data_IF_464337303241
#
_entry.id   IF_464337303241
#
_cell.length_a   1.000
_cell.length_b   1.000
_cell.length_c   1.000
_cell.angle_alpha   90.00
_cell.angle_beta   90.00
_cell.angle_gamma   90.00
#
_symmetry.space_group_name_H-M   'P 1'
#
loop_
_entity.id
_entity.type
_entity.pdbx_description
1 polymer ?
#
# COMPACT_ATOMS: atom_id res chain seq x y z
N UNK A 1 35.44 5.32 46.93
CA UNK A 1 36.23 4.61 45.58
C UNK A 1 35.61 3.48 45.40
N UNK A 2 34.96 3.42 44.40
CA UNK A 2 35.00 3.51 43.01
C UNK A 2 35.44 2.61 42.54
N UNK A 3 35.39 1.17 41.80
CA UNK A 3 35.13 0.36 40.39
C UNK A 3 34.61 -0.27 40.16
N UNK A 4 33.57 0.51 39.53
CA UNK A 4 33.39 0.76 37.91
C UNK A 4 33.52 -0.73 37.40
N UNK A 5 32.89 -2.11 36.99
CA UNK A 5 32.80 -2.77 36.35
C UNK A 5 32.24 -2.18 34.46
N UNK A 6 33.13 -2.25 33.56
CA UNK A 6 32.71 -2.08 32.37
C UNK A 6 32.02 -3.02 31.57
N UNK A 7 31.60 -2.89 30.70
CA UNK A 7 31.06 -3.57 29.33
C UNK A 7 31.48 -4.76 29.20
N UNK A 8 30.41 -5.58 28.37
CA UNK A 8 30.92 -6.08 27.18
C UNK A 8 29.53 -6.64 26.85
N UNK A 9 29.38 -5.82 25.66
CA UNK A 9 28.35 -6.31 24.42
C UNK A 9 28.68 -6.77 23.10
N UNK A 10 28.51 -7.72 22.45
CA UNK A 10 29.43 -8.50 21.76
C UNK A 10 28.61 -7.59 19.91
N UNK A 11 29.42 -7.03 19.66
CA UNK A 11 29.65 -6.25 17.85
C UNK A 11 29.82 -6.86 16.72
N UNK A 12 28.71 -6.16 16.35
CA UNK A 12 28.73 -6.13 14.47
C UNK A 12 28.99 -7.39 13.70
N UNK A 13 27.79 -7.61 12.67
CA UNK A 13 27.89 -8.53 11.37
C UNK A 13 27.35 -7.40 10.52
N UNK A 14 27.90 -7.07 9.46
CA UNK A 14 28.43 -6.35 8.44
C UNK A 14 27.52 -7.33 7.40
N UNK A 15 27.11 -6.51 6.26
CA UNK A 15 27.07 -7.20 5.21
C UNK A 15 25.26 -7.72 4.65
N UNK A 16 24.90 -6.96 3.30
CA UNK A 16 25.74 -6.43 2.06
C UNK A 16 23.96 -5.41 1.22
N UNK A 17 24.14 -4.24 0.94
CA UNK A 17 23.48 -3.46 0.04
C UNK A 17 24.73 -3.20 -1.20
N UNK A 18 23.63 -3.61 -2.05
CA UNK A 18 24.38 -3.60 -3.32
C UNK A 18 24.56 -1.94 -4.12
N UNK A 19 25.46 -1.65 -4.98
CA UNK A 19 25.62 -0.53 -4.77
C UNK A 19 24.72 0.10 -6.34
N UNK A 20 23.95 1.14 -6.64
CA UNK A 20 23.27 2.16 -7.57
C UNK A 20 24.56 2.68 -8.04
N UNK A 21 25.33 2.94 -9.24
CA UNK A 21 25.99 4.04 -9.86
C UNK A 21 25.44 5.38 -9.90
N UNK A 22 25.86 6.41 -10.25
CA UNK A 22 25.89 8.06 -9.74
C UNK A 22 25.89 8.42 -11.48
N UNK A 23 24.55 9.25 -12.25
CA UNK A 23 24.31 9.84 -13.07
C UNK A 23 24.78 11.50 -12.37
N UNK A 24 25.60 11.57 -13.27
CA UNK A 24 26.25 12.76 -13.35
C UNK A 24 25.78 14.10 -14.16
N UNK A 25 25.74 15.26 -14.17
CA UNK A 25 26.06 16.68 -14.89
C UNK A 25 24.62 17.37 -14.35
N UNK A 26 24.93 18.37 -13.05
CA UNK A 26 25.31 20.07 -12.77
C UNK A 26 24.30 20.64 -14.12
N UNK A 27 23.64 21.62 -13.55
CA UNK A 27 23.94 22.87 -13.66
C UNK A 27 23.71 23.74 -12.97
N UNK A 28 24.47 24.77 -12.88
CA UNK A 28 24.47 25.67 -11.40
C UNK A 28 24.11 27.37 -11.65
N UNK A 29 22.66 27.55 -11.33
CA UNK A 29 22.22 29.05 -11.34
C UNK A 29 23.48 29.82 -9.96
N UNK A 30 23.61 30.75 -10.72
CA UNK A 30 24.30 32.38 -9.61
C UNK A 30 23.84 32.95 -10.12
N UNK A 31 23.26 34.11 -9.41
CA UNK A 31 22.27 35.33 -9.41
C UNK A 31 22.65 36.55 -9.69
N UNK A 32 23.06 37.66 -11.02
CA UNK A 32 23.38 38.76 -10.27
C UNK A 32 22.27 39.87 -11.48
N UNK A 33 21.59 40.73 -10.11
CA UNK A 33 21.30 41.92 -10.50
C UNK A 33 21.21 43.11 -11.55
N UNK A 34 20.06 43.90 -11.47
CA UNK A 34 19.94 45.54 -11.60
C UNK A 34 19.70 45.50 -13.64
N UNK A 35 18.53 46.60 -13.97
CA UNK A 35 18.05 47.60 -13.50
C UNK A 35 16.68 48.48 -13.99
N UNK A 36 15.82 48.91 -13.17
CA UNK A 36 15.38 50.48 -13.67
C UNK A 36 13.97 50.25 -14.25
N UNK A 37 12.66 50.20 -13.67
CA UNK A 37 11.39 50.99 -13.75
C UNK A 37 11.02 51.47 -15.61
N UNK A 38 9.70 50.88 -15.52
CA UNK A 38 9.10 52.55 -15.81
C UNK A 38 7.54 51.68 -16.20
N UNK A 39 6.51 52.31 -15.09
CA UNK A 39 5.19 52.80 -15.34
C UNK A 39 4.59 52.34 -16.71
N UNK A 40 3.05 52.00 -15.87
CA UNK A 40 1.78 51.94 -16.99
C UNK A 40 0.94 50.86 -17.81
N UNK A 41 -0.28 50.96 -16.75
CA UNK A 41 -1.71 51.24 -17.35
C UNK A 41 -1.81 49.43 -17.77
N UNK A 42 -3.14 48.94 -16.77
CA UNK A 42 -3.99 47.92 -17.40
C UNK A 42 -4.09 47.49 -18.90
N UNK A 43 -4.31 46.77 -19.11
CA UNK A 43 -4.59 46.05 -20.52
C UNK A 43 -6.30 45.70 -20.99
N UNK A 44 -7.45 47.03 -21.00
CA UNK A 44 -8.57 46.92 -21.52
C UNK A 44 -8.85 45.71 -22.50
N UNK A 45 -9.65 44.87 -21.82
CA UNK A 45 -10.53 44.14 -23.13
C UNK A 45 -10.74 44.50 -24.10
N UNK A 46 -10.51 43.94 -25.61
CA UNK A 46 -10.77 44.23 -26.69
C UNK A 46 -11.66 43.18 -27.40
N UNK A 47 -13.17 43.14 -27.19
CA UNK A 47 -14.15 42.35 -27.74
C UNK A 47 -13.54 42.21 -29.29
N UNK A 48 -13.14 40.99 -29.71
CA UNK A 48 -13.48 40.70 -31.12
C UNK A 48 -15.22 39.56 -30.75
N UNK A 49 -16.15 40.41 -30.78
CA UNK A 49 -17.36 40.24 -31.06
C UNK A 49 -17.30 40.75 -32.67
N UNK A 50 -17.45 40.32 -33.79
CA UNK A 50 -17.87 40.59 -34.78
C UNK A 50 -18.43 39.21 -35.77
N UNK A 51 -19.12 38.48 -36.39
CA UNK A 51 -19.79 37.92 -37.11
C UNK A 51 -19.42 37.54 -38.05
N UNK A 52 -18.73 36.05 -38.57
CA UNK A 52 -18.46 36.62 -39.77
C UNK A 52 -19.73 35.85 -40.99
N UNK A 53 -20.81 36.32 -40.51
CA UNK A 53 -22.36 36.20 -41.27
C UNK A 53 -22.83 37.45 -42.13
N UNK A 54 -21.89 38.63 -42.43
CA UNK A 54 -22.78 39.43 -43.40
C UNK A 54 -21.36 40.42 -43.80
N UNK A 55 -21.06 39.53 -44.83
CA UNK A 55 -20.26 40.41 -45.08
C UNK A 55 -21.11 40.59 -47.01
N UNK A 56 -20.90 42.30 -47.52
CA UNK A 56 -22.32 41.87 -48.84
C UNK A 56 -21.26 41.44 -49.92
N UNK A 57 -22.32 41.18 -50.81
CA UNK A 57 -21.99 39.90 -51.67
C UNK A 57 -20.23 40.49 -52.73
N UNK A 58 -19.13 39.52 -52.70
CA UNK A 58 -18.06 40.09 -52.98
C UNK A 58 -18.23 40.48 -54.72
N UNK A 59 -18.15 41.42 -55.21
CA UNK A 59 -18.20 42.21 -56.57
C UNK A 59 -18.22 40.89 -57.37
N UNK A 60 -18.28 40.51 -58.78
CA UNK A 60 -18.23 39.35 -59.35
C UNK A 60 -17.20 40.06 -60.19
N UNK A 61 -16.09 39.34 -59.57
CA UNK A 61 -14.60 39.26 -60.65
C UNK A 61 -15.22 39.30 -61.91
N UNK A 62 -15.35 40.10 -62.71
CA UNK A 62 -15.89 39.45 -64.22
C UNK A 62 -14.85 39.06 -64.83
N UNK A 63 -14.29 38.07 -65.57
CA UNK A 63 -12.93 37.81 -66.31
C UNK A 63 -12.39 39.22 -67.14
N UNK A 64 -11.00 38.92 -66.99
CA UNK A 64 -9.82 39.56 -67.22
C UNK A 64 -10.46 40.70 -68.43
N UNK A 65 -11.27 42.06 -68.43
CA UNK A 65 -11.45 42.76 -69.41
C UNK A 65 -10.02 42.91 -70.39
N UNK A 66 -10.22 41.85 -71.88
CA UNK A 66 -8.90 42.77 -72.41
C UNK A 66 -8.87 44.33 -72.52
N UNK A 67 -7.57 44.81 -71.93
CA UNK A 67 -7.31 45.72 -72.11
C UNK A 67 -6.97 46.02 -73.60
N UNK A 68 -7.54 47.74 -73.81
CA UNK A 68 -7.30 48.32 -75.22
C UNK A 68 -6.63 48.01 -75.79
N UNK A 69 -5.98 47.28 -77.02
CA UNK A 69 -5.13 47.15 -77.76
C UNK A 69 -4.22 48.38 -78.43
N UNK A 70 -3.39 48.98 -77.54
CA UNK A 70 -2.05 49.79 -77.36
C UNK A 70 -1.53 49.54 -76.97
N UNK A 71 -1.03 48.32 -76.71
CA UNK A 71 0.25 47.83 -75.52
C UNK A 71 1.57 47.50 -76.27
N UNK A 72 2.42 47.96 -75.48
CA UNK A 72 3.74 47.71 -76.14
C UNK A 72 3.87 46.39 -75.92
N UNK A 73 4.53 45.26 -76.12
CA UNK A 73 4.51 43.77 -76.24
C UNK A 73 5.42 43.78 -74.84
N UNK A 74 6.19 44.58 -74.48
CA UNK A 74 7.39 44.78 -73.44
C UNK A 74 6.48 44.96 -72.38
N UNK A 75 5.84 45.62 -72.26
CA UNK A 75 5.15 46.22 -70.51
C UNK A 75 3.93 45.38 -70.57
N UNK A 76 3.34 44.26 -70.95
CA UNK A 76 2.76 42.64 -70.49
C UNK A 76 3.75 42.04 -70.52
N UNK A 77 4.79 41.66 -70.81
CA UNK A 77 5.85 40.77 -70.35
C UNK A 77 6.67 41.31 -69.35
N UNK A 78 6.43 42.59 -69.27
CA UNK A 78 7.53 42.98 -68.02
C UNK A 78 6.19 42.81 -66.81
N UNK A 79 5.01 43.39 -66.30
CA UNK A 79 3.99 42.84 -65.83
C UNK A 79 3.91 41.27 -65.07
N UNK A 80 3.78 40.46 -66.33
CA UNK A 80 4.18 38.98 -65.84
C UNK A 80 5.21 38.84 -65.03
N UNK A 81 6.26 39.52 -65.59
CA UNK A 81 7.82 39.09 -65.26
C UNK A 81 7.68 39.33 -63.30
N UNK A 82 7.33 41.06 -63.78
CA UNK A 82 7.09 41.10 -62.22
C UNK A 82 6.21 40.13 -61.37
N UNK A 83 4.70 39.97 -61.61
CA UNK A 83 4.08 39.03 -60.86
C UNK A 83 4.49 37.50 -60.65
N UNK A 84 5.22 37.05 -61.73
CA UNK A 84 5.92 35.61 -61.42
C UNK A 84 7.09 35.93 -59.85
N UNK A 85 8.15 37.01 -60.47
CA UNK A 85 8.67 37.40 -59.30
C UNK A 85 8.44 37.92 -57.73
N UNK A 86 7.05 38.28 -57.59
CA UNK A 86 6.34 38.65 -56.74
C UNK A 86 5.82 37.06 -56.12
N UNK A 87 5.35 36.39 -57.03
CA UNK A 87 4.89 35.05 -56.75
C UNK A 87 5.79 34.07 -56.33
N UNK A 88 6.88 34.29 -56.55
CA UNK A 88 8.32 33.60 -56.41
C UNK A 88 8.98 33.91 -54.85
N UNK A 89 8.71 35.33 -54.81
CA UNK A 89 9.62 35.46 -53.26
C UNK A 89 8.16 35.38 -52.38
N UNK A 90 7.10 34.96 -52.56
CA UNK A 90 6.07 34.86 -51.53
C UNK A 90 6.05 33.58 -51.25
N UNK A 91 6.24 32.32 -52.30
CA UNK A 91 6.14 31.40 -51.93
C UNK A 91 7.68 30.94 -51.29
N UNK A 92 8.91 31.48 -51.69
CA UNK A 92 9.90 31.36 -50.70
C UNK A 92 9.85 31.92 -49.30
N UNK A 93 9.39 33.23 -48.97
CA UNK A 93 8.84 33.15 -47.37
C UNK A 93 7.89 32.34 -46.68
N UNK A 94 6.95 31.77 -47.40
CA UNK A 94 5.69 30.68 -47.60
C UNK A 94 6.74 29.73 -46.97
N UNK A 95 7.56 29.23 -47.26
CA UNK A 95 8.52 27.83 -47.48
C UNK A 95 9.47 28.13 -46.12
N UNK A 96 10.07 29.31 -46.03
CA UNK A 96 10.56 29.98 -44.82
C UNK A 96 10.08 29.75 -43.54
N UNK A 97 8.70 30.50 -43.62
CA UNK A 97 8.00 30.36 -42.59
C UNK A 97 7.12 29.05 -42.03
N UNK A 98 6.87 28.28 -42.69
CA UNK A 98 6.30 26.79 -42.58
C UNK A 98 6.78 26.12 -41.60
N UNK A 99 8.15 25.73 -41.70
CA UNK A 99 8.78 24.68 -40.48
C UNK A 99 8.67 25.57 -39.22
N UNK A 100 8.72 27.09 -39.15
CA UNK A 100 8.61 27.37 -37.61
C UNK A 100 6.78 27.33 -37.37
N UNK A 101 6.12 27.77 -37.78
CA UNK A 101 4.59 27.27 -37.72
C UNK A 101 4.43 25.48 -37.29
N UNK A 102 4.84 24.68 -38.01
CA UNK A 102 5.01 23.38 -37.81
C UNK A 102 5.62 23.45 -36.21
N UNK A 103 7.00 23.87 -36.20
CA UNK A 103 7.37 23.71 -35.33
C UNK A 103 6.52 24.13 -33.89
N UNK A 104 6.22 25.37 -33.98
CA UNK A 104 5.04 25.79 -32.40
C UNK A 104 3.62 24.94 -32.14
N UNK A 105 3.60 24.83 -33.50
CA UNK A 105 1.92 23.39 -33.32
C UNK A 105 2.64 22.49 -32.66
N UNK A 106 3.86 21.95 -33.01
CA UNK A 106 4.30 20.49 -32.28
C UNK A 106 4.40 20.96 -30.68
N UNK A 107 4.88 22.14 -30.56
CA UNK A 107 5.54 22.58 -28.74
C UNK A 107 4.25 22.75 -28.60
N UNK A 108 3.06 23.32 -29.03
CA UNK A 108 1.48 23.15 -28.67
C UNK A 108 1.00 21.66 -27.82
N UNK A 109 1.03 21.00 -29.02
CA UNK A 109 0.54 19.74 -28.84
C UNK A 109 1.18 19.15 -27.67
N UNK A 110 2.65 19.08 -27.60
CA UNK A 110 3.50 18.97 -26.92
C UNK A 110 2.84 18.81 -25.51
N UNK A 111 3.10 20.91 -25.19
CA UNK A 111 2.87 21.09 -24.23
C UNK A 111 1.43 20.42 -23.61
N UNK A 112 0.20 20.41 -24.35
CA UNK A 112 -1.22 20.01 -24.16
C UNK A 112 -1.35 18.86 -23.50
N UNK A 113 -0.22 17.99 -23.73
CA UNK A 113 -0.08 16.37 -23.70
C UNK A 113 0.67 16.13 -22.15
N UNK A 114 1.54 17.13 -21.99
CA UNK A 114 1.97 17.16 -20.89
C UNK A 114 1.11 17.90 -19.75
N UNK A 115 0.34 18.85 -19.98
CA UNK A 115 -0.42 19.20 -19.22
C UNK A 115 -1.54 18.00 -18.67
N UNK A 116 -1.40 17.07 -19.49
CA UNK A 116 -2.92 16.22 -19.18
C UNK A 116 -2.12 14.94 -18.55
N UNK A 117 -0.79 14.72 -19.20
CA UNK A 117 -0.49 13.88 -17.73
C UNK A 117 -0.10 14.56 -16.52
N UNK A 118 0.28 15.50 -16.33
CA UNK A 118 0.46 16.01 -15.20
C UNK A 118 -0.68 16.12 -14.13
N UNK A 119 -1.86 16.48 -14.92
CA UNK A 119 -2.95 15.90 -14.21
C UNK A 119 -3.36 15.15 -13.92
N UNK A 120 -3.08 13.92 -14.66
CA UNK A 120 -3.39 12.44 -14.45
C UNK A 120 -2.66 12.12 -12.92
N UNK A 121 -1.45 12.44 -13.01
CA UNK A 121 0.10 12.06 -12.28
C UNK A 121 -0.79 12.33 -11.01
N UNK A 122 -1.83 14.19 -10.86
CA UNK A 122 -1.94 14.81 -9.54
C UNK A 122 -3.25 13.76 -9.27
N UNK A 123 -3.83 13.75 -9.98
CA UNK A 123 -5.20 12.78 -9.76
C UNK A 123 -4.90 11.54 -9.20
N UNK A 124 -3.96 11.06 -9.68
CA UNK A 124 -3.36 9.52 -9.10
C UNK A 124 -2.78 9.47 -7.36
N UNK A 125 -1.91 10.90 -7.30
CA UNK A 125 -1.56 10.79 -5.64
C UNK A 125 -2.38 11.13 -5.01
N UNK A 126 -3.44 11.97 -5.40
CA UNK A 126 -4.47 12.33 -4.25
C UNK A 126 -4.98 10.96 -4.05
N UNK A 127 -5.59 10.31 -5.35
CA UNK A 127 -5.96 9.19 -4.84
C UNK A 127 -5.15 7.63 -3.87
N UNK A 128 -4.06 7.86 -4.34
CA UNK A 128 -3.27 7.49 -3.32
C UNK A 128 -2.95 7.71 -1.70
N UNK A 129 -3.17 9.18 -1.71
CA UNK A 129 -2.43 9.87 -0.60
C UNK A 129 -4.26 9.39 0.35
N UNK A 130 -5.30 9.81 -0.08
CA UNK A 130 -6.55 9.56 0.23
C UNK A 130 -6.61 7.92 0.95
N UNK A 131 -6.03 6.74 -0.14
CA UNK A 131 -5.47 5.46 0.53
C UNK A 131 -4.98 5.29 1.73
N UNK A 132 -3.66 5.65 1.36
CA UNK A 132 -2.51 6.16 3.15
C UNK A 132 -3.03 6.56 4.31
N UNK A 133 -4.24 7.44 3.80
CA UNK A 133 -4.98 8.36 5.38
C UNK A 133 -6.04 6.95 6.04
N UNK A 134 -6.86 6.66 4.74
CA UNK A 134 -7.98 5.32 4.86
C UNK A 134 -7.14 4.56 5.93
N UNK A 135 -5.71 4.16 5.03
CA UNK A 135 -5.27 2.56 6.23
C UNK A 135 -4.54 3.36 7.16
N UNK A 136 -4.01 4.43 7.39
CA UNK A 136 -3.51 5.06 8.49
C UNK A 136 -4.29 5.00 9.52
N UNK A 137 -5.71 5.59 9.78
CA UNK A 137 -6.47 5.66 10.54
C UNK A 137 -6.94 4.21 10.65
N UNK A 138 -7.62 3.31 9.77
CA UNK A 138 -7.71 2.18 10.13
C UNK A 138 -6.54 1.22 10.95
N UNK A 139 -5.49 1.18 10.81
CA UNK A 139 -4.62 1.00 11.30
C UNK A 139 -4.57 1.42 13.18
N UNK A 140 -4.35 2.87 13.15
CA UNK A 140 -4.54 3.48 14.43
C UNK A 140 -5.66 3.20 15.46
N UNK A 141 -6.82 2.77 14.29
CA UNK A 141 -7.85 2.35 15.23
C UNK A 141 -7.77 1.19 15.58
N UNK A 142 -7.28 0.21 15.16
CA UNK A 142 -6.74 -1.01 15.56
C UNK A 142 -5.56 -1.23 16.59
N UNK A 143 -4.67 -0.75 16.69
CA UNK A 143 -4.18 -0.03 17.46
C UNK A 143 -4.76 0.39 19.14
N UNK A 144 -5.55 1.58 18.65
CA UNK A 144 -6.41 1.44 19.97
C UNK A 144 -7.62 0.46 20.85
N UNK A 145 -7.76 -0.40 20.13
CA UNK A 145 -8.91 -1.65 20.27
C UNK A 145 -7.74 -2.37 20.92
N UNK A 146 -6.64 -3.26 20.34
CA UNK A 146 -5.64 -3.57 20.78
C UNK A 146 -5.10 -3.17 22.51
N UNK A 147 -5.08 -2.03 22.42
CA UNK A 147 -4.58 -1.50 23.61
C UNK A 147 -5.79 -1.41 24.55
N UNK A 148 -7.11 -1.45 24.50
CA UNK A 148 -8.03 -1.56 25.38
C UNK A 148 -7.96 -3.08 25.45
N UNK A 149 -7.77 -3.62 24.18
CA UNK A 149 -8.04 -5.28 24.87
C UNK A 149 -6.25 -5.66 25.58
N UNK A 150 -5.33 -5.04 25.43
CA UNK A 150 -4.39 -5.09 26.32
C UNK A 150 -4.85 -4.57 27.84
N UNK A 151 -5.73 -3.68 28.13
CA UNK A 151 -5.93 -2.79 29.36
C UNK A 151 -6.38 -3.84 29.93
N UNK A 152 -7.92 -4.36 29.38
CA UNK A 152 -9.02 -5.41 29.91
C UNK A 152 -7.92 -6.68 30.75
N UNK A 153 -7.15 -6.63 29.78
CA UNK A 153 -5.94 -8.44 29.63
C UNK A 153 -5.79 -8.08 31.09
N UNK A 154 -4.94 -6.91 31.18
CA UNK A 154 -4.29 -6.42 32.67
C UNK A 154 -5.09 -6.52 33.97
N UNK A 155 -6.23 -5.95 33.69
CA UNK A 155 -7.31 -5.57 34.73
C UNK A 155 -7.69 -7.14 35.02
N UNK A 156 -7.89 -8.53 33.97
CA UNK A 156 -8.17 -9.62 34.43
C UNK A 156 -7.33 -10.52 35.35
N UNK A 157 -8.03 -10.82 36.70
CA UNK A 157 -7.21 -11.42 37.74
C UNK A 157 -6.36 -12.75 37.12
N UNK A 158 -5.31 -12.86 37.60
CA UNK A 158 -4.41 -14.27 37.37
C UNK A 158 -5.51 -15.16 37.90
N UNK A 159 -5.75 -15.85 36.39
CA UNK A 159 -6.84 -16.98 36.11
C UNK A 159 -5.75 -18.25 36.20
N UNK A 160 -6.17 -19.42 37.13
CA UNK A 160 -5.06 -20.47 37.35
C UNK A 160 -4.65 -21.20 35.71
N UNK A 161 -3.91 -21.95 35.37
CA UNK A 161 -3.89 -22.86 33.97
C UNK A 161 -5.48 -23.39 34.14
N UNK A 162 -5.70 -24.05 35.12
CA UNK A 162 -6.77 -25.33 35.01
C UNK A 162 -7.87 -24.73 34.76
N UNK A 163 -8.22 -23.66 34.96
CA UNK A 163 -9.49 -22.45 35.13
C UNK A 163 -9.64 -22.53 33.58
N UNK A 164 -8.87 -22.24 32.60
CA UNK A 164 -8.64 -21.80 31.27
C UNK A 164 -8.57 -23.10 30.60
N UNK A 165 -8.61 -24.13 30.90
CA UNK A 165 -8.39 -25.66 30.47
C UNK A 165 -9.78 -26.22 30.73
N UNK A 166 -10.99 -25.67 30.05
CA UNK A 166 -11.94 -26.61 29.85
C UNK A 166 -12.04 -26.79 28.49
N UNK A 167 -12.64 -28.25 28.81
CA UNK A 167 -13.01 -29.15 27.67
C UNK A 167 -14.57 -28.61 27.20
N UNK A 168 -14.33 -28.92 25.83
CA UNK A 168 -16.16 -28.71 24.94
C UNK A 168 -17.11 -28.36 25.63
N UNK A 169 -16.97 -29.56 26.47
CA UNK A 169 -18.66 -30.25 27.38
C UNK A 169 -17.98 -30.67 28.85
N UNK A 170 -19.23 -30.31 29.47
CA UNK A 170 -18.87 -30.28 30.88
C UNK A 170 -18.63 -31.79 31.38
N UNK A 171 -19.49 -32.99 30.17
CA UNK A 171 -19.00 -34.05 30.14
C UNK A 171 -17.15 -34.27 29.89
N UNK A 172 -16.76 -33.52 29.14
CA UNK A 172 -15.14 -33.32 28.92
C UNK A 172 -14.74 -33.36 29.56
N UNK A 173 -14.76 -32.40 30.59
CA UNK A 173 -14.26 -31.87 31.93
C UNK A 173 -14.17 -33.23 32.89
N UNK A 174 -15.66 -33.53 33.24
CA UNK A 174 -15.09 -34.15 33.66
C UNK A 174 -14.64 -35.78 33.80
N UNK A 175 -14.11 -36.31 32.06
CA UNK A 175 -13.85 -37.30 31.30
C UNK A 175 -12.26 -36.62 31.77
N UNK A 176 -11.95 -35.39 31.82
CA UNK A 176 -10.01 -34.92 32.08
C UNK A 176 -9.96 -35.03 33.19
N UNK A 177 -10.71 -34.93 34.19
CA UNK A 177 -10.37 -35.06 35.82
C UNK A 177 -10.47 -36.73 36.26
N UNK A 178 -11.22 -37.36 35.86
CA UNK A 178 -11.16 -38.89 35.76
C UNK A 178 -10.32 -39.77 35.16
N UNK A 179 -9.98 -39.02 33.82
CA UNK A 179 -8.62 -39.92 34.01
C UNK A 179 -7.46 -39.30 34.39
N UNK A 180 -6.94 -38.10 34.76
CA UNK A 180 -6.13 -37.64 35.74
C UNK A 180 -5.66 -38.46 37.18
N UNK A 181 -7.27 -38.54 37.79
CA UNK A 181 -7.54 -39.72 39.20
C UNK A 181 -7.05 -40.78 38.74
N UNK A 182 -7.42 -41.83 37.42
CA UNK A 182 -6.76 -42.90 37.56
C UNK A 182 -5.43 -43.30 37.31
N UNK A 183 -4.71 -42.06 36.93
CA UNK A 183 -3.25 -42.07 36.72
C UNK A 183 -2.61 -41.85 37.81
N UNK A 184 -3.29 -40.97 38.85
CA UNK A 184 -2.94 -40.36 40.37
C UNK A 184 -2.92 -41.67 41.12
N UNK A 185 -3.68 -42.65 40.78
CA UNK A 185 -4.54 -43.55 41.56
C UNK A 185 -3.02 -44.83 40.94
N UNK A 186 -2.61 -44.66 40.30
CA UNK A 186 -1.86 -45.55 39.79
C UNK A 186 -0.40 -45.41 40.37
N UNK A 187 -0.05 -44.29 40.11
CA UNK A 187 1.13 -43.39 40.70
C UNK A 187 1.20 -43.38 42.40
N UNK A 188 0.34 -43.29 42.87
CA UNK A 188 0.01 -43.41 44.31
C UNK A 188 0.57 -45.14 44.62
N UNK A 189 -0.18 -45.51 43.76
CA UNK A 189 0.28 -47.53 44.50
C UNK A 189 1.06 -47.75 44.14
N UNK A 190 1.70 -47.41 43.42
CA UNK A 190 3.58 -47.44 43.12
C UNK A 190 4.45 -47.35 43.97
N UNK A 191 4.11 -45.73 44.49
CA UNK A 191 4.76 -45.15 45.40
C UNK A 191 5.01 -45.77 47.12
N UNK A 192 3.65 -46.57 46.96
CA UNK A 192 2.99 -47.30 48.29
C UNK A 192 3.83 -48.88 48.33
N UNK A 193 3.86 -49.24 47.18
CA UNK A 193 4.56 -50.47 47.04
C UNK A 193 6.11 -50.50 47.28
N UNK A 194 6.59 -49.02 46.52
CA UNK A 194 8.17 -48.94 47.05
C UNK A 194 8.24 -48.20 48.85
N UNK A 195 7.36 -47.73 49.06
CA UNK A 195 7.19 -47.47 50.69
C UNK A 195 7.29 -48.47 51.42
N UNK A 196 6.67 -50.09 51.25
CA UNK A 196 6.46 -50.98 51.85
C UNK A 196 8.13 -51.30 51.73
N UNK A 197 8.77 -51.32 50.51
CA UNK A 197 9.91 -52.48 50.09
C UNK A 197 11.31 -51.73 50.69
N UNK A 198 10.93 -50.24 50.68
CA UNK A 198 11.81 -49.78 52.41
C UNK A 198 11.43 -49.82 53.43
N UNK A 199 10.28 -50.56 54.26
CA UNK A 199 9.98 -50.50 55.57
C UNK A 199 9.55 -49.31 55.83
N UNK A 200 8.79 -48.19 55.02
CA UNK A 200 8.62 -47.07 55.88
C UNK A 200 7.07 -47.18 56.14
N UNK A 201 6.75 -48.15 56.18
CA UNK A 201 4.91 -48.37 56.14
C UNK A 201 5.41 -49.68 56.47
N UNK A 202 4.04 -50.25 57.36
CA UNK A 202 3.49 -51.99 57.36
C UNK A 202 2.50 -52.35 56.30
N UNK A 203 3.17 -53.54 56.27
CA UNK A 203 2.13 -54.58 55.53
C UNK A 203 0.57 -54.17 56.02
N UNK A 204 0.26 -54.01 56.95
CA UNK A 204 -1.55 -54.06 57.29
C UNK A 204 -1.52 -52.63 56.83
N UNK A 205 -1.63 -51.35 57.01
CA UNK A 205 -1.28 -50.13 56.54
C UNK A 205 -1.38 -49.74 54.90
N UNK A 206 -0.79 -50.97 54.33
CA UNK A 206 -0.05 -51.07 52.74
C UNK A 206 -1.72 -51.67 52.24
N UNK A 207 -2.00 -52.74 52.76
CA UNK A 207 -3.15 -53.28 51.88
C UNK A 207 -4.18 -53.00 52.70
N UNK A 208 -4.56 -51.94 53.48
CA UNK A 208 -5.66 -51.02 53.91
C UNK A 208 -5.91 -49.92 52.52
N UNK A 209 -4.38 -49.38 52.50
CA UNK A 209 -4.59 -48.37 51.30
C UNK A 209 -4.88 -48.71 49.99
N UNK A 210 -4.40 -49.60 49.12
CA UNK A 210 -3.86 -50.35 47.99
C UNK A 210 -6.07 -50.52 47.96
N UNK A 211 -6.39 -51.17 48.74
CA UNK A 211 -7.56 -51.38 48.99
C UNK A 211 -9.04 -50.65 48.31
N UNK A 212 -8.68 -49.29 49.11
CA UNK A 212 -9.24 -48.16 49.28
C UNK A 212 -9.19 -47.87 47.84
N UNK A 213 -8.01 -47.06 47.68
CA UNK A 213 -7.27 -46.50 46.08
C UNK A 213 -7.70 -47.67 45.07
N UNK A 214 -7.74 -48.81 45.16
CA UNK A 214 -8.18 -49.76 43.85
C UNK A 214 -9.55 -49.65 43.98
N UNK A 215 -10.54 -49.68 44.80
CA UNK A 215 -12.15 -49.20 45.07
C UNK A 215 -12.17 -48.24 44.23
N UNK A 216 -11.36 -47.37 44.41
CA UNK A 216 -11.84 -45.63 43.98
C UNK A 216 -11.54 -45.48 42.63
N UNK A 217 -10.26 -46.08 41.98
CA UNK A 217 -9.56 -46.65 40.28
C UNK A 217 -10.84 -47.65 40.30
N UNK A 218 -11.38 -48.85 40.44
CA UNK A 218 -12.85 -49.02 39.47
C UNK A 218 -14.05 -48.21 39.53
N UNK A 219 -13.95 -47.59 40.27
CA UNK A 219 -15.21 -46.41 40.08
C UNK A 219 -15.03 -45.45 38.73
N UNK A 220 -14.02 -44.90 38.83
CA UNK A 220 -13.15 -43.89 37.96
C UNK A 220 -13.76 -44.65 36.62
N UNK A 221 -12.16 -46.01 36.26
CA UNK A 221 -12.37 -46.48 35.29
C UNK A 221 -13.91 -46.89 34.52
N UNK A 222 -15.09 -47.40 35.34
CA UNK A 222 -16.32 -47.73 35.28
C UNK A 222 -17.17 -46.00 35.00
N UNK A 223 -16.57 -45.15 35.28
CA UNK A 223 -17.54 -44.23 34.61
C UNK A 223 -16.60 -43.62 33.63
N UNK A 224 -15.39 -43.87 33.25
CA UNK A 224 -14.79 -43.73 31.95
C UNK A 224 -15.34 -43.93 30.89
N UNK A 225 -15.45 -45.21 31.09
CA UNK A 225 -16.02 -46.20 29.98
C UNK A 225 -17.60 -45.64 30.01
N UNK A 226 -18.27 -45.58 30.62
CA UNK A 226 -19.96 -45.17 30.36
C UNK A 226 -19.34 -43.87 29.84
N UNK A 227 -18.63 -42.80 30.10
CA UNK A 227 -18.51 -41.80 29.41
C UNK A 227 -18.26 -41.80 28.08
N UNK A 228 -17.28 -42.60 27.56
CA UNK A 228 -16.61 -43.06 26.31
C UNK A 228 -17.62 -43.54 25.59
N UNK A 229 -18.63 -44.55 26.03
CA UNK A 229 -20.01 -44.78 25.09
C UNK A 229 -20.84 -44.16 24.62
N UNK A 230 -21.05 -42.97 25.55
CA UNK A 230 -22.41 -42.38 25.67
C UNK A 230 -21.52 -41.13 24.63
N UNK A 231 -19.89 -40.40 24.34
CA UNK A 231 -19.79 -39.06 23.51
C UNK A 231 -19.13 -40.10 22.10
N UNK A 232 -19.30 -41.22 21.88
CA UNK A 232 -18.64 -42.30 20.61
C UNK A 232 -17.78 -42.35 20.59
N UNK A 233 -16.71 -41.75 21.96
CA UNK A 233 -14.79 -42.09 21.70
C UNK A 233 -14.73 -42.84 21.79
N UNK A 234 -15.32 -44.51 21.87
CA UNK A 234 -15.24 -45.88 22.05
C UNK A 234 -15.09 -46.29 20.24
N UNK A 235 -14.96 -45.44 19.31
CA UNK A 235 -15.12 -45.63 18.14
C UNK A 235 -13.47 -45.87 17.50
N UNK A 236 -12.69 -45.75 18.44
CA UNK A 236 -11.66 -45.53 17.71
C UNK A 236 -10.56 -46.92 18.41
N UNK A 237 -11.44 -48.08 17.72
CA UNK A 237 -10.54 -49.27 17.51
C UNK A 237 -9.46 -48.53 15.60
N UNK A 238 -8.11 -48.04 16.60
CA UNK A 238 -6.78 -48.30 15.42
C UNK A 238 -6.77 -49.79 15.10
N UNK A 239 -6.64 -49.49 13.69
CA UNK A 239 -6.60 -51.03 13.03
C UNK A 239 -5.23 -51.67 13.34
#
# INVERSE_FOLDING_TARGET
QNVSRKENRPRSHSGTVSPIPPLNSQYNITPSTNSAQRTGSVPTSMSFGSSILDAPPLPFIAPPTPLPMTQNPELVKLQSDVYDKVKQSCLEDFQRSSPEIHKIMAIGEKLNQSQENVEQERKGLLDLESKINEKTDYVKSKITEIDKLIEQAKNMPEVSVDDVLCGTTIVYNQLFELVAEDNAIEDAIYYLGRALSTERIDLNTYLKNVRTLAREQFICRALILKIRRQTGLDRQKIP
#
